data_IF_467582265551
#
_entry.id   IF_467582265551
#
_cell.length_a   1.000
_cell.length_b   1.000
_cell.length_c   1.000
_cell.angle_alpha   90.00
_cell.angle_beta   90.00
_cell.angle_gamma   90.00
#
_symmetry.space_group_name_H-M   'P 1'
#
loop_
_entity.id
_entity.type
_entity.pdbx_description
1 polymer ?
#
# COMPACT_ATOMS: atom_id res chain seq x y z
N UNK A 1 -18.08 10.32 -5.25
CA UNK A 1 -16.68 10.51 -4.72
C UNK A 1 -16.30 8.54 -4.36
N UNK A 2 -15.19 7.92 -4.93
CA UNK A 2 -15.45 6.70 -4.74
C UNK A 2 -14.54 6.69 -3.78
N UNK A 3 -13.86 7.84 -3.17
CA UNK A 3 -12.68 8.01 -2.49
C UNK A 3 -13.81 8.11 -0.99
N UNK A 4 -13.42 7.98 0.18
CA UNK A 4 -13.69 8.54 1.55
C UNK A 4 -13.69 9.87 1.59
N UNK A 5 -15.04 10.47 1.33
CA UNK A 5 -15.33 11.94 1.91
C UNK A 5 -15.64 12.04 3.68
N UNK A 6 -15.08 12.97 4.09
CA UNK A 6 -15.30 12.68 5.23
C UNK A 6 -16.72 14.56 5.52
N UNK A 7 -16.54 15.04 4.68
CA UNK A 7 -17.19 16.40 4.50
C UNK A 7 -17.70 16.78 3.18
N UNK A 8 -18.94 16.83 2.48
CA UNK A 8 -19.22 17.20 1.38
C UNK A 8 -18.40 18.21 0.84
N UNK A 9 -18.33 19.47 1.78
CA UNK A 9 -17.89 20.94 1.44
C UNK A 9 -16.35 20.26 1.46
N UNK A 10 -15.50 19.33 1.14
CA UNK A 10 -14.24 18.84 0.72
C UNK A 10 -14.59 18.58 -0.65
N UNK A 11 -15.03 18.39 -1.15
CA UNK A 11 -15.45 18.18 -2.77
C UNK A 11 -16.31 19.19 -3.56
N UNK A 12 -17.04 19.84 -2.93
CA UNK A 12 -18.14 20.57 -3.61
C UNK A 12 -18.33 21.85 -2.68
N UNK A 13 -18.43 22.73 -3.59
CA UNK A 13 -19.09 24.47 -3.07
C UNK A 13 -20.36 24.85 -3.56
N UNK A 14 -20.74 25.43 -2.26
CA UNK A 14 -21.71 26.06 -2.95
C UNK A 14 -21.93 26.91 -4.40
N UNK A 15 -22.89 26.96 -5.34
CA UNK A 15 -22.75 27.20 -6.64
C UNK A 15 -22.26 26.79 -7.44
N UNK A 16 -21.19 25.79 -7.43
CA UNK A 16 -20.21 24.36 -8.41
C UNK A 16 -21.87 24.20 -9.17
N UNK A 17 -21.73 23.81 -10.94
CA UNK A 17 -22.49 23.30 -11.54
C UNK A 17 -21.79 21.67 -12.10
N UNK A 18 -22.49 21.21 -11.36
CA UNK A 18 -22.01 19.48 -11.72
C UNK A 18 -23.47 18.62 -12.45
N UNK A 19 -22.73 17.69 -13.12
CA UNK A 19 -23.96 16.81 -13.99
C UNK A 19 -23.89 15.62 -12.79
N UNK A 20 -25.06 15.75 -13.11
CA UNK A 20 -26.08 14.66 -12.06
C UNK A 20 -26.84 13.81 -13.11
N UNK A 21 -26.78 12.06 -12.44
CA UNK A 21 -27.55 11.18 -13.17
C UNK A 21 -28.53 10.89 -11.90
N UNK A 22 -29.49 11.07 -12.22
CA UNK A 22 -31.41 10.57 -11.50
C UNK A 22 -30.81 9.43 -11.28
N UNK A 23 -31.26 8.62 -10.02
CA UNK A 23 -31.57 7.48 -9.32
C UNK A 23 -32.70 6.91 -9.33
N UNK A 24 -33.54 7.84 -8.50
CA UNK A 24 -34.37 7.73 -8.22
C UNK A 24 -35.82 8.78 -8.32
N UNK A 25 -36.82 8.97 -8.63
CA UNK A 25 -37.74 9.72 -8.09
C UNK A 25 -38.78 9.48 -7.71
N UNK A 26 -39.29 10.42 -6.31
CA UNK A 26 -40.06 9.99 -5.58
C UNK A 26 -41.18 11.08 -5.55
N UNK A 27 -42.37 10.61 -6.40
CA UNK A 27 -43.31 11.54 -6.61
C UNK A 27 -44.16 11.78 -5.12
N UNK A 28 -43.99 11.03 -4.58
CA UNK A 28 -45.26 11.24 -2.95
C UNK A 28 -44.51 12.13 -1.73
N UNK A 29 -43.02 11.86 -1.81
CA UNK A 29 -42.10 13.10 -1.49
C UNK A 29 -41.68 14.55 -2.36
N UNK A 30 -41.95 14.55 -3.61
CA UNK A 30 -41.35 15.39 -4.15
C UNK A 30 -39.96 15.56 -4.39
N UNK A 31 -39.14 14.30 -4.06
CA UNK A 31 -37.92 14.55 -4.12
C UNK A 31 -37.47 13.80 -5.59
N UNK A 32 -36.40 14.25 -5.62
CA UNK A 32 -35.55 13.30 -7.28
C UNK A 32 -33.75 13.17 -6.36
N UNK A 33 -33.59 11.83 -6.45
CA UNK A 33 -32.44 11.38 -5.82
C UNK A 33 -31.45 11.13 -7.24
N UNK A 34 -29.98 11.96 -7.06
CA UNK A 34 -29.04 12.14 -7.47
C UNK A 34 -27.71 11.51 -7.51
N UNK A 35 -26.91 11.18 -8.20
CA UNK A 35 -25.37 10.75 -8.00
C UNK A 35 -24.26 10.98 -9.03
N UNK A 36 -23.74 11.86 -8.52
CA UNK A 36 -22.89 12.34 -9.64
C UNK A 36 -21.83 11.03 -9.48
N UNK A 37 -21.61 10.25 -8.41
CA UNK A 37 -20.53 9.40 -8.44
C UNK A 37 -21.07 7.90 -9.66
N UNK A 38 -22.19 7.75 -10.33
CA UNK A 38 -22.32 6.99 -11.47
C UNK A 38 -22.29 7.33 -12.42
N UNK A 39 -22.02 8.95 -12.57
CA UNK A 39 -21.70 9.47 -14.02
C UNK A 39 -20.11 8.76 -14.55
N UNK A 40 -19.14 8.78 -13.59
CA UNK A 40 -17.65 8.39 -13.94
C UNK A 40 -17.96 6.61 -13.29
N UNK A 41 -17.09 6.10 -14.31
CA UNK A 41 -16.68 4.82 -14.34
C UNK A 41 -15.93 4.31 -13.03
N UNK A 42 -16.10 3.27 -12.22
CA UNK A 42 -16.26 3.02 -10.80
C UNK A 42 -14.31 3.12 -11.34
N UNK A 43 -13.74 2.71 -11.10
CA UNK A 43 -12.36 3.23 -10.69
C UNK A 43 -11.83 1.55 -10.54
N UNK A 44 -12.46 1.02 -9.74
CA UNK A 44 -11.84 -0.39 -9.12
C UNK A 44 -12.77 -1.40 -10.28
N UNK A 45 -13.66 -0.78 -11.26
CA UNK A 45 -13.98 -1.72 -12.50
C UNK A 45 -12.60 -1.61 -13.88
N UNK A 46 -11.78 -1.06 -13.24
CA UNK A 46 -10.54 -0.79 -13.78
C UNK A 46 -9.11 -2.13 -13.38
N UNK A 47 -9.75 -2.21 -12.21
CA UNK A 47 -8.75 -3.26 -11.69
C UNK A 47 -8.30 -4.55 -12.53
N UNK A 48 -9.49 -4.97 -13.48
CA UNK A 48 -8.92 -5.91 -14.26
C UNK A 48 -7.96 -5.66 -15.08
N UNK A 49 -7.47 -4.37 -15.11
CA UNK A 49 -6.24 -4.12 -16.10
C UNK A 49 -5.13 -4.32 -15.29
N UNK A 50 -4.89 -4.49 -14.28
CA UNK A 50 -3.54 -4.53 -13.17
C UNK A 50 -3.36 -6.14 -13.11
N UNK A 51 -2.38 -6.58 -13.42
CA UNK A 51 -1.74 -7.83 -13.42
C UNK A 51 -0.81 -7.78 -11.69
N UNK A 52 -1.12 -9.35 -11.33
CA UNK A 52 -1.02 -9.68 -9.85
C UNK A 52 1.33 -9.80 -10.63
N UNK A 53 1.77 -9.51 -9.40
CA UNK A 53 3.03 -9.54 -9.54
C UNK A 53 3.89 -8.11 -10.37
N UNK A 54 3.32 -7.22 -10.95
CA UNK A 54 4.00 -6.42 -11.65
C UNK A 54 3.98 -5.15 -10.63
N UNK A 55 5.18 -4.09 -10.98
CA UNK A 55 5.58 -3.01 -10.16
C UNK A 55 4.44 -1.78 -10.81
N UNK A 56 4.44 -1.03 -9.55
CA UNK A 56 3.42 0.06 -10.07
C UNK A 56 3.43 0.80 -9.25
N UNK A 57 3.70 2.28 -9.71
CA UNK A 57 3.96 3.63 -8.90
C UNK A 57 2.93 4.08 -8.24
N UNK A 58 2.80 3.95 -6.72
CA UNK A 58 1.98 4.85 -5.82
C UNK A 58 2.05 5.39 -5.13
N UNK A 59 1.21 6.38 -4.92
CA UNK A 59 1.59 7.85 -4.37
C UNK A 59 1.12 7.40 -2.71
N UNK A 60 1.67 7.64 -1.82
CA UNK A 60 1.51 7.93 -0.16
C UNK A 60 0.45 9.11 -0.01
N UNK A 61 -0.90 8.51 0.49
CA UNK A 61 -2.02 9.45 1.05
C UNK A 61 -2.13 9.18 2.45
N UNK A 62 -1.58 8.28 3.23
CA UNK A 62 -2.00 8.04 4.73
C UNK A 62 -1.21 7.62 5.63
N UNK A 63 -0.74 7.66 6.40
CA UNK A 63 0.34 6.25 7.07
C UNK A 63 -0.50 6.43 8.54
N UNK A 64 -0.46 5.11 8.80
CA UNK A 64 -1.15 4.43 10.00
C UNK A 64 0.16 3.65 10.56
N UNK A 65 0.12 3.06 11.97
CA UNK A 65 1.10 2.18 12.48
C UNK A 65 1.25 0.80 11.62
N UNK A 66 0.23 0.58 11.67
CA UNK A 66 -0.10 -0.94 11.09
C UNK A 66 0.22 -1.10 9.82
N UNK A 67 0.65 0.31 8.83
CA UNK A 67 0.85 0.44 7.17
C UNK A 67 0.40 1.37 6.54
N UNK A 68 0.47 1.82 4.84
CA UNK A 68 0.46 2.72 4.54
C UNK A 68 -0.87 2.73 3.61
N UNK A 69 -1.52 3.66 3.10
CA UNK A 69 -2.76 4.06 2.33
C UNK A 69 -1.73 4.98 1.44
N UNK A 70 -1.89 3.62 0.09
CA UNK A 70 -1.50 4.60 -1.36
C UNK A 70 -2.43 4.62 -1.87
N UNK A 71 -2.17 5.40 -3.22
CA UNK A 71 -3.06 5.40 -4.17
C UNK A 71 -2.15 5.05 -5.15
N UNK A 72 -3.20 4.38 -6.43
CA UNK A 72 -2.54 4.11 -7.32
C UNK A 72 -3.01 4.78 -8.75
N UNK A 73 -4.62 4.96 -8.32
CA UNK A 73 -4.80 6.13 -9.38
C UNK A 73 -6.12 6.81 -8.41
N UNK A 74 -6.42 7.79 -9.15
CA UNK A 74 -7.17 9.08 -8.16
C UNK A 74 -8.72 8.09 -7.97
N UNK A 75 -8.76 7.89 -6.60
CA UNK A 75 -10.17 7.01 -5.90
C UNK A 75 -9.70 5.08 -5.64
N UNK A 76 -8.44 4.89 -6.36
CA UNK A 76 -8.12 3.53 -6.08
C UNK A 76 -7.22 3.12 -5.02
N UNK A 77 -7.53 3.09 -4.11
CA UNK A 77 -6.92 3.11 -2.24
C UNK A 77 -6.37 1.76 -2.24
N UNK A 78 -4.84 1.56 -2.03
CA UNK A 78 -4.39 0.41 -2.06
C UNK A 78 -3.39 0.49 -0.78
N UNK A 79 -3.47 -0.74 -0.01
CA UNK A 79 -2.80 -0.79 1.46
C UNK A 79 -1.28 -1.91 1.07
N UNK A 80 -0.50 -0.61 1.78
CA UNK A 80 0.80 -1.34 2.35
C UNK A 80 0.93 -1.80 3.49
N UNK A 81 1.19 -2.62 4.15
CA UNK A 81 1.63 -3.30 5.44
C UNK A 81 2.15 -3.02 6.01
N UNK A 82 3.08 -3.06 6.83
CA UNK A 82 4.03 -2.45 7.94
C UNK A 82 5.41 -3.71 7.15
N UNK A 83 4.65 -5.50 7.36
CA UNK A 83 5.36 -6.21 7.14
C UNK A 83 5.51 -6.34 5.66
N UNK A 84 5.14 -6.01 4.91
CA UNK A 84 5.62 -5.64 3.29
C UNK A 84 6.40 -4.34 3.13
N UNK A 85 6.94 -3.88 3.51
CA UNK A 85 7.81 -2.53 3.37
C UNK A 85 9.69 -3.07 2.81
N UNK A 86 10.12 -3.70 4.16
CA UNK A 86 11.43 -4.28 4.29
C UNK A 86 11.39 -5.59 4.82
N UNK A 87 11.94 -6.56 3.29
CA UNK A 87 12.69 -7.92 4.08
C UNK A 87 13.62 -7.93 5.30
N UNK A 88 14.40 -6.81 5.69
CA UNK A 88 15.50 -7.06 6.87
C UNK A 88 14.50 -6.81 8.36
N UNK A 89 13.19 -5.85 8.17
CA UNK A 89 12.50 -5.89 9.47
C UNK A 89 11.31 -5.94 9.36
N UNK A 90 10.89 -6.67 10.58
CA UNK A 90 9.29 -7.69 10.54
C UNK A 90 8.53 -6.73 10.88
N UNK A 91 8.55 -5.47 11.44
CA UNK A 91 7.87 -4.10 11.51
C UNK A 91 8.08 -2.94 11.68
N UNK A 92 8.65 -2.85 10.61
CA UNK A 92 9.13 -1.04 10.61
C UNK A 92 7.64 -0.06 10.74
N UNK A 93 7.87 0.76 11.04
CA UNK A 93 6.99 1.64 11.60
C UNK A 93 7.29 2.51 10.63
N UNK A 94 6.03 2.44 9.15
CA UNK A 94 6.00 3.42 8.11
C UNK A 94 6.03 4.58 8.25
N UNK A 95 5.70 5.53 9.03
CA UNK A 95 6.49 6.59 9.27
C UNK A 95 7.88 7.08 9.08
N UNK A 96 8.47 6.14 9.43
CA UNK A 96 10.58 6.00 9.72
C UNK A 96 10.78 6.47 8.16
N UNK A 97 10.05 5.26 7.47
CA UNK A 97 10.48 5.13 5.83
C UNK A 97 10.06 5.98 5.04
N UNK A 98 8.65 6.39 4.66
CA UNK A 98 7.73 7.39 3.90
C UNK A 98 7.06 8.35 4.19
N UNK A 99 6.68 9.41 4.03
CA UNK A 99 5.92 10.43 3.98
C UNK A 99 4.90 10.46 3.14
N UNK A 100 3.69 11.24 3.80
CA UNK A 100 2.50 11.27 2.59
C UNK A 100 2.75 12.27 1.64
N UNK A 101 3.03 11.85 0.50
CA UNK A 101 2.82 12.59 -0.57
C UNK A 101 4.23 11.69 -1.59
N UNK A 102 4.82 10.87 -1.07
CA UNK A 102 5.68 9.85 -1.70
C UNK A 102 5.15 9.02 -2.29
N UNK A 103 6.13 8.96 -3.62
CA UNK A 103 5.58 8.24 -4.50
C UNK A 103 6.98 6.94 -4.95
N UNK A 104 5.90 5.76 -4.57
CA UNK A 104 6.96 4.75 -3.84
C UNK A 104 6.40 3.33 -5.40
N UNK A 105 7.52 2.48 -5.31
CA UNK A 105 6.90 1.22 -6.25
C UNK A 105 6.56 0.29 -5.71
N UNK A 106 5.72 -0.23 -5.85
CA UNK A 106 5.04 -1.73 -5.58
C UNK A 106 4.56 -2.77 -6.00
N UNK A 107 4.36 -3.58 -5.77
CA UNK A 107 4.03 -4.84 -6.82
C UNK A 107 2.55 -5.32 -5.85
N UNK A 108 1.64 -5.34 -7.01
CA UNK A 108 0.51 -5.62 -6.63
C UNK A 108 0.51 -7.37 -5.91
N UNK A 109 0.16 -7.81 -4.72
CA UNK A 109 0.19 -9.14 -4.53
C UNK A 109 -1.28 -9.68 -4.16
N UNK A 110 -2.65 -8.87 -4.25
CA UNK A 110 -3.48 -9.23 -4.15
C UNK A 110 -4.74 -8.18 -4.42
N UNK A 111 -5.47 -9.09 -5.04
CA UNK A 111 -6.84 -7.84 -5.26
C UNK A 111 -8.13 -8.86 -4.67
N UNK A 112 -8.70 -7.95 -3.82
CA UNK A 112 -9.97 -8.24 -3.28
C UNK A 112 -10.88 -7.60 -3.81
N UNK A 113 -11.78 -8.33 -4.86
CA UNK A 113 -13.34 -7.64 -5.54
C UNK A 113 -14.50 -7.28 -4.66
N UNK A 114 -14.31 -7.63 -3.99
CA UNK A 114 -15.72 -7.94 -2.86
C UNK A 114 -15.74 -7.05 -1.55
N UNK A 115 -14.47 -7.16 -1.17
CA UNK A 115 -13.57 -5.76 0.17
C UNK A 115 -13.18 -4.59 -0.71
N UNK A 116 -13.17 -4.32 -1.89
CA UNK A 116 -12.36 -3.52 -2.88
C UNK A 116 -11.21 -3.07 -2.10
N UNK A 117 -10.76 -4.15 -1.72
CA UNK A 117 -8.85 -3.86 -1.51
C UNK A 117 -8.07 -4.58 -2.06
N UNK A 118 -6.91 -3.76 -2.16
CA UNK A 118 -5.64 -3.82 -3.09
C UNK A 118 -4.77 -4.02 -1.99
N UNK A 119 -3.77 -4.90 -1.69
CA UNK A 119 -2.79 -5.35 -1.39
C UNK A 119 -1.43 -5.36 -1.94
N UNK A 120 -0.69 -4.85 -1.79
CA UNK A 120 0.60 -3.94 -2.05
C UNK A 120 1.73 -4.38 -1.04
N UNK A 121 3.24 -4.89 -2.14
CA UNK A 121 4.14 -4.97 -1.26
C UNK A 121 5.39 -4.12 -1.94
N UNK A 122 6.11 -3.22 -0.90
CA UNK A 122 6.84 -2.60 -1.48
C UNK A 122 8.38 -3.83 -1.33
N UNK A 123 8.66 -4.64 -0.70
CA UNK A 123 9.58 -5.70 -0.78
C UNK A 123 9.97 -6.01 -1.67
N UNK A 124 8.91 -6.80 -2.31
CA UNK A 124 8.75 -7.38 -3.78
C UNK A 124 9.45 -6.36 -5.19
N UNK A 125 9.60 -5.40 -4.83
CA UNK A 125 10.07 -4.11 -6.01
C UNK A 125 11.90 -4.77 -5.76
N UNK A 126 12.39 -4.85 -4.67
CA UNK A 126 14.12 -5.19 -4.67
C UNK A 126 13.77 -7.07 -4.55
N UNK A 127 14.95 -7.40 -4.61
CA UNK A 127 15.60 -8.81 -4.41
C UNK A 127 15.65 -9.30 -3.00
N UNK A 128 15.13 -10.43 -2.59
CA UNK A 128 15.18 -10.80 -1.17
C UNK A 128 16.58 -11.02 -1.26
N UNK A 129 17.51 -10.52 0.00
CA UNK A 129 18.47 -10.45 -0.05
C UNK A 129 18.98 -11.57 0.98
N UNK A 130 18.02 -12.77 1.12
CA UNK A 130 18.33 -13.92 2.08
C UNK A 130 18.41 -15.18 0.78
N UNK A 131 17.51 -15.04 -0.16
CA UNK A 131 18.59 -15.92 -1.66
C UNK A 131 19.68 -15.40 -1.94
N UNK A 132 20.05 -14.45 -2.11
CA UNK A 132 21.47 -13.27 -2.58
C UNK A 132 22.61 -14.01 -1.63
N UNK A 133 22.31 -14.30 -0.86
CA UNK A 133 23.27 -14.66 0.69
C UNK A 133 23.11 -16.11 0.67
N UNK A 134 22.17 -17.12 0.68
CA UNK A 134 22.39 -18.63 0.09
C UNK A 134 23.33 -18.60 -0.82
N UNK A 135 23.40 -18.17 -2.26
CA UNK A 135 24.36 -18.48 -3.00
C UNK A 135 25.25 -17.75 -2.27
N UNK A 136 25.56 -16.50 -2.24
CA UNK A 136 27.32 -16.47 -1.63
C UNK A 136 27.73 -17.22 -0.63
N UNK A 137 26.99 -17.35 0.53
CA UNK A 137 27.48 -18.08 1.84
C UNK A 137 26.85 -19.39 1.91
N UNK A 138 27.10 -20.36 1.17
CA UNK A 138 26.60 -21.13 1.21
C UNK A 138 27.02 -22.54 3.11
N UNK A 139 26.04 -23.59 3.20
CA UNK A 139 26.29 -23.67 4.62
C UNK A 139 27.79 -24.46 4.61
N UNK A 140 28.47 -23.82 5.95
CA UNK A 140 29.85 -23.88 6.30
C UNK A 140 31.02 -22.93 5.44
N UNK A 141 30.59 -22.21 5.61
CA UNK A 141 31.13 -20.84 5.01
C UNK A 141 31.45 -20.31 6.35
N UNK A 142 32.75 -19.55 6.68
CA UNK A 142 33.15 -18.47 7.46
C UNK A 142 33.08 -17.13 7.57
N UNK A 143 32.54 -16.63 8.02
CA UNK A 143 32.01 -14.97 7.94
C UNK A 143 32.19 -14.01 9.39
N UNK A 144 32.46 -13.07 8.61
CA UNK A 144 32.88 -11.78 9.88
C UNK A 144 31.56 -11.04 10.18
N UNK A 145 31.03 -11.10 11.28
CA UNK A 145 30.05 -10.44 11.78
C UNK A 145 30.13 -9.37 12.91
N UNK A 146 29.57 -8.21 12.76
CA UNK A 146 29.53 -7.42 14.17
C UNK A 146 28.51 -7.76 14.80
N UNK A 147 28.68 -7.57 16.59
CA UNK A 147 28.16 -8.18 17.57
C UNK A 147 26.72 -7.16 17.15
N UNK A 148 25.60 -6.98 17.33
CA UNK A 148 24.88 -5.93 17.11
C UNK A 148 23.68 -5.94 18.67
N UNK A 149 23.45 -7.40 19.28
CA UNK A 149 22.86 -7.33 20.53
C UNK A 149 23.20 -9.11 21.09
N UNK A 150 22.86 -8.86 22.32
CA UNK A 150 22.48 -10.22 22.89
C UNK A 150 21.99 -10.47 23.89
N UNK A 151 21.41 -11.08 24.37
CA UNK A 151 20.10 -11.79 24.70
C UNK A 151 20.76 -12.89 25.94
N UNK A 152 20.08 -13.63 26.49
CA UNK A 152 20.48 -14.76 27.65
C UNK A 152 20.89 -16.29 26.73
N UNK A 153 19.85 -15.84 25.39
CA UNK A 153 19.84 -17.46 24.75
C UNK A 153 20.26 -16.92 23.42
N UNK A 154 20.64 -15.58 22.76
CA UNK A 154 21.23 -15.63 21.85
C UNK A 154 21.72 -14.15 21.33
N UNK A 155 22.65 -14.28 20.19
CA UNK A 155 23.93 -13.66 20.09
C UNK A 155 23.48 -13.24 18.47
N UNK A 156 23.51 -11.99 18.41
CA UNK A 156 22.40 -11.45 16.76
C UNK A 156 24.04 -10.67 16.56
N UNK A 157 24.49 -11.14 14.95
CA UNK A 157 25.43 -10.08 14.70
C UNK A 157 25.12 -9.93 12.93
N UNK A 158 25.68 -8.50 13.08
CA UNK A 158 25.11 -7.66 11.62
C UNK A 158 26.27 -7.92 10.50
N UNK A 159 25.91 -8.76 9.51
CA UNK A 159 27.06 -9.12 8.47
C UNK A 159 27.40 -7.98 8.00
N UNK A 160 28.82 -7.74 7.58
CA UNK A 160 29.57 -6.81 6.67
C UNK A 160 28.70 -6.55 5.52
N UNK A 161 28.22 -5.50 5.24
CA UNK A 161 27.82 -4.88 4.14
C UNK A 161 26.06 -5.71 3.82
N UNK A 162 25.84 -5.87 4.54
CA UNK A 162 24.13 -6.43 4.68
C UNK A 162 23.04 -6.10 6.09
N UNK A 163 22.29 -5.41 5.77
CA UNK A 163 21.51 -5.09 6.50
C UNK A 163 20.48 -6.83 7.78
N UNK A 164 21.25 -7.32 7.57
CA UNK A 164 20.63 -8.35 8.29
C UNK A 164 21.19 -8.78 9.25
N UNK A 165 20.15 -9.44 10.36
CA UNK A 165 20.82 -10.34 11.24
C UNK A 165 21.00 -11.44 11.42
N UNK A 166 22.39 -12.42 11.55
CA UNK A 166 22.25 -13.53 11.45
C UNK A 166 22.75 -14.20 13.20
N UNK A 167 22.15 -15.10 13.78
CA UNK A 167 22.05 -15.40 14.96
C UNK A 167 22.26 -16.82 15.51
#
# INVERSE_FOLDING_TARGET
SYSRVNHPEEVFNIGDKHDLLVISVDKEKLQIGCSIKKLSPDPFEKITNYELNKKYEVKVIKIMDFGAFCELEPGLTTLLHSSEISWSRKNVSPKTIFKVGDKIECVITEIDKEKRRIAISHRLTTENPYDSLEKKFPVGTEIEGIISSMNEYAIYLKLNGYEIDAF
#
